data_IF_101105891761
#
_entry.id   IF_101105891761
#
_cell.length_a   1.000
_cell.length_b   1.000
_cell.length_c   1.000
_cell.angle_alpha   90.00
_cell.angle_beta   90.00
_cell.angle_gamma   90.00
#
_symmetry.space_group_name_H-M   'P 1'
#
loop_
_entity.id
_entity.type
_entity.pdbx_description
1 polymer ?
#
# COMPACT_ATOMS: atom_id res chain seq x y z
N UNK A 1 -1.53 -20.18 17.34
CA UNK A 1 -2.00 -19.40 16.63
C UNK A 1 -2.36 -17.92 15.71
N UNK A 2 -2.05 -18.23 14.48
CA UNK A 2 -1.58 -16.81 13.60
C UNK A 2 -2.84 -16.33 13.18
N UNK A 3 -3.71 -15.08 13.66
CA UNK A 3 -4.39 -14.37 13.40
C UNK A 3 -4.06 -13.32 12.15
N UNK A 4 -4.41 -13.72 11.30
CA UNK A 4 -4.13 -12.50 9.56
C UNK A 4 -4.26 -11.58 9.63
N UNK A 5 -5.64 -11.24 10.08
CA UNK A 5 -6.64 -9.96 10.16
C UNK A 5 -6.03 -8.93 11.49
N UNK A 6 -5.72 -9.64 12.44
CA UNK A 6 -5.08 -9.11 13.51
C UNK A 6 -3.80 -8.47 13.35
N UNK A 7 -3.05 -9.21 12.77
CA UNK A 7 -1.66 -8.71 11.51
C UNK A 7 -1.77 -7.55 10.57
N UNK A 8 -2.70 -8.06 9.92
CA UNK A 8 -3.04 -6.49 8.74
C UNK A 8 -3.60 -5.33 9.53
N UNK A 9 -4.62 -5.37 10.29
CA UNK A 9 -5.02 -4.20 11.49
C UNK A 9 -3.54 -3.99 12.29
N UNK A 10 -3.07 -4.32 12.70
CA UNK A 10 -1.87 -3.74 13.58
C UNK A 10 -0.68 -3.10 12.35
N UNK A 11 -0.41 -3.74 11.55
CA UNK A 11 0.61 -3.30 10.47
C UNK A 11 -0.11 -2.07 9.44
N UNK A 12 -1.29 -1.63 9.43
CA UNK A 12 -2.19 -0.33 8.98
C UNK A 12 -1.97 0.42 9.74
N UNK A 13 -2.10 0.24 11.46
CA UNK A 13 -2.03 1.20 12.20
C UNK A 13 -1.28 2.05 12.69
N UNK A 14 0.39 0.74 12.59
CA UNK A 14 1.43 1.40 12.71
C UNK A 14 1.80 2.35 11.37
N UNK A 15 1.43 1.67 10.41
CA UNK A 15 2.12 2.41 8.87
C UNK A 15 1.18 3.87 9.31
N UNK A 16 -0.10 4.01 9.44
CA UNK A 16 -0.56 5.23 10.04
C UNK A 16 -0.04 6.14 11.31
N UNK A 17 0.26 5.57 12.13
CA UNK A 17 1.27 6.22 13.24
C UNK A 17 2.89 6.97 13.27
N UNK A 18 3.36 6.18 11.79
CA UNK A 18 4.25 6.38 11.09
C UNK A 18 4.35 8.15 10.32
N UNK A 19 3.31 7.66 9.50
CA UNK A 19 3.23 8.50 7.98
C UNK A 19 2.29 9.28 8.53
N UNK A 20 0.88 9.26 8.83
CA UNK A 20 -0.22 10.09 9.57
C UNK A 20 -0.93 10.12 8.33
N UNK A 21 -0.88 9.51 7.87
CA UNK A 21 -1.77 8.76 6.65
C UNK A 21 -1.70 7.50 6.47
N UNK A 22 -3.16 7.00 5.80
CA UNK A 22 -3.21 5.74 4.85
C UNK A 22 -2.83 5.36 4.03
N UNK A 23 -2.35 4.19 3.62
CA UNK A 23 -1.98 3.71 2.60
C UNK A 23 -2.55 4.16 1.10
N UNK A 24 -1.75 4.35 0.17
CA UNK A 24 -2.32 5.18 -1.28
C UNK A 24 -2.80 3.06 -1.69
N UNK A 25 -4.44 3.70 -1.95
CA UNK A 25 -4.80 2.70 -2.75
C UNK A 25 -3.91 1.56 -3.98
N UNK A 26 -3.35 3.03 -4.59
CA UNK A 26 -2.34 2.50 -5.92
C UNK A 26 -2.04 3.60 -6.46
N UNK A 27 -0.57 3.58 -6.40
CA UNK A 27 0.53 4.37 -7.41
C UNK A 27 0.58 3.59 -8.54
N UNK A 28 0.26 4.31 -9.43
CA UNK A 28 1.03 4.20 -11.01
C UNK A 28 1.85 4.94 -11.43
N UNK A 29 2.70 3.87 -11.99
CA UNK A 29 4.12 4.38 -12.53
C UNK A 29 3.50 5.35 -14.25
N UNK A 30 3.79 6.26 -14.31
CA UNK A 30 3.74 6.88 -15.53
C UNK A 30 4.87 6.78 -16.15
N UNK A 31 4.68 5.70 -16.78
CA UNK A 31 5.59 5.46 -18.39
C UNK A 31 5.44 6.69 -19.20
N UNK A 32 5.91 7.68 -19.34
CA UNK A 32 6.23 8.32 -20.10
C UNK A 32 4.63 9.47 -21.11
N UNK A 33 3.75 8.76 -20.97
CA UNK A 33 2.33 8.65 -22.00
C UNK A 33 1.75 10.09 -21.31
N UNK A 34 1.41 10.57 -21.53
CA UNK A 34 0.25 11.80 -21.11
C UNK A 34 -0.72 11.05 -20.67
N UNK A 35 -1.05 10.10 -21.07
CA UNK A 35 -2.97 9.46 -20.79
C UNK A 35 -2.32 7.86 -20.73
N UNK A 36 -1.42 7.85 -20.05
CA UNK A 36 -1.72 6.92 -19.00
C UNK A 36 -2.67 6.07 -18.10
N UNK A 37 -3.41 6.18 -18.31
CA UNK A 37 -4.91 5.64 -17.15
C UNK A 37 -4.34 4.73 -16.33
N UNK A 38 -4.19 4.94 -15.12
CA UNK A 38 -3.88 4.04 -14.06
C UNK A 38 -4.70 2.69 -13.87
N UNK A 39 -4.59 1.84 -14.97
CA UNK A 39 -5.42 0.91 -15.76
C UNK A 39 -4.82 -0.42 -16.20
N UNK A 40 -3.06 -0.52 -16.44
CA UNK A 40 -2.50 -1.42 -16.77
C UNK A 40 -0.69 -0.87 -16.53
N UNK A 41 -0.88 -0.43 -15.85
CA UNK A 41 1.04 0.07 -15.53
C UNK A 41 0.96 -0.51 -14.29
N UNK A 42 2.96 -1.06 -14.09
CA UNK A 42 3.00 -1.58 -13.24
C UNK A 42 3.06 -0.52 -11.99
N UNK A 43 2.21 -0.35 -11.05
CA UNK A 43 2.14 0.43 -9.98
C UNK A 43 1.75 -0.62 -9.12
N UNK A 44 1.99 0.29 -8.06
CA UNK A 44 2.47 -0.17 -6.79
C UNK A 44 1.19 -0.13 -5.91
N UNK A 45 0.65 -1.64 -5.49
CA UNK A 45 -0.30 -1.49 -4.88
C UNK A 45 -0.36 -1.01 -3.11
N UNK A 46 -1.21 -0.46 -2.30
CA UNK A 46 -1.21 0.22 -0.94
C UNK A 46 -0.60 -1.45 0.17
N UNK A 47 -0.88 -2.32 -0.23
CA UNK A 47 -0.45 -3.65 0.34
C UNK A 47 1.15 -3.63 1.05
N UNK A 48 1.48 -3.32 -0.43
CA UNK A 48 3.48 -2.63 -0.10
C UNK A 48 3.71 -2.33 1.27
N UNK A 49 2.95 -1.54 1.23
CA UNK A 49 3.61 0.20 2.07
C UNK A 49 3.46 -0.30 3.44
N UNK A 50 2.45 -1.78 3.97
CA UNK A 50 2.61 -2.13 4.69
C UNK A 50 3.16 -3.66 5.55
N UNK A 51 3.98 -3.73 4.23
CA UNK A 51 4.86 -4.96 4.22
C UNK A 51 5.96 -4.97 5.75
N UNK A 52 6.84 -3.77 5.74
CA UNK A 52 7.81 -3.67 6.92
C UNK A 52 7.06 -3.60 8.41
N UNK A 53 5.77 -3.94 8.47
CA UNK A 53 4.93 -3.37 9.76
C UNK A 53 4.32 -5.01 10.08
N UNK A 54 4.37 -6.07 8.71
CA UNK A 54 3.63 -6.99 9.24
C UNK A 54 5.02 -8.35 9.63
N UNK A 55 4.32 -9.21 11.06
CA UNK A 55 5.03 -9.83 11.20
C UNK A 55 4.78 -11.69 11.24
#
# INVERSE_FOLDING_TARGET
CKNNMKQLGLALHNYHDTHRVFPLMYQGVRSGAPNAGATNGLGIAWGTYILPFMD
#
